data_IF_736817206657
#
_entry.id   IF_736817206657
#
_cell.length_a   1.000
_cell.length_b   1.000
_cell.length_c   1.000
_cell.angle_alpha   90.00
_cell.angle_beta   90.00
_cell.angle_gamma   90.00
#
_symmetry.space_group_name_H-M   'P 1'
#
loop_
_entity.id
_entity.type
_entity.pdbx_description
1 polymer ?
#
# COMPACT_ATOMS: atom_id res chain seq x y z
N UNK A 1 23.97 -2.97 -10.11
CA UNK A 1 22.23 -4.00 -9.60
C UNK A 1 21.99 -4.48 -11.20
N UNK A 2 21.80 -5.01 -11.11
CA UNK A 2 20.70 -6.00 -12.31
C UNK A 2 19.59 -5.31 -12.26
N UNK A 3 18.68 -5.67 -13.42
CA UNK A 3 16.90 -5.16 -13.70
C UNK A 3 15.86 -6.29 -13.10
N UNK A 4 14.83 -5.99 -12.25
CA UNK A 4 14.20 -6.59 -11.74
C UNK A 4 12.64 -6.38 -12.00
N UNK A 5 11.78 -7.28 -12.45
CA UNK A 5 10.86 -7.49 -12.98
C UNK A 5 9.61 -8.38 -11.71
N UNK A 6 8.75 -7.57 -12.23
CA UNK A 6 7.47 -8.32 -11.56
C UNK A 6 6.88 -9.14 -12.49
N UNK A 7 6.26 -10.20 -12.51
CA UNK A 7 5.95 -11.62 -13.59
C UNK A 7 5.02 -12.21 -13.00
N UNK A 8 4.72 -12.13 -11.61
CA UNK A 8 3.22 -13.05 -11.63
C UNK A 8 2.68 -12.12 -10.01
N UNK A 9 1.31 -12.05 -10.01
CA UNK A 9 1.10 -11.53 -8.94
C UNK A 9 -0.56 -12.48 -8.33
N UNK A 10 -0.77 -12.00 -7.11
CA UNK A 10 -1.46 -12.87 -6.49
C UNK A 10 -2.17 -12.19 -5.20
N UNK A 11 -3.80 -12.21 -5.38
CA UNK A 11 -4.09 -11.84 -4.23
C UNK A 11 -5.52 -12.47 -3.58
N UNK A 12 -5.33 -12.66 -2.52
CA UNK A 12 -6.41 -13.47 -1.44
C UNK A 12 -7.45 -11.90 -1.09
N UNK A 13 -9.14 -12.89 -0.88
CA UNK A 13 -9.99 -11.93 -0.90
C UNK A 13 -9.75 -10.72 0.57
N UNK A 14 -9.72 -9.91 0.82
CA UNK A 14 -9.24 -8.99 2.09
C UNK A 14 -10.65 -9.30 2.87
N UNK A 15 -11.16 -9.32 3.92
CA UNK A 15 -12.25 -9.15 5.02
C UNK A 15 -11.83 -10.01 6.80
N UNK A 16 -12.87 -10.07 6.65
CA UNK A 16 -12.77 -11.05 8.08
C UNK A 16 -12.65 -12.38 8.01
N UNK A 17 -11.70 -13.12 7.11
CA UNK A 17 -11.37 -14.36 7.32
C UNK A 17 -11.07 -15.67 8.27
N UNK A 18 -12.67 -15.47 9.30
CA UNK A 18 -12.21 -16.62 10.20
C UNK A 18 -12.75 -18.25 9.81
N UNK A 19 -12.84 -17.84 8.41
CA UNK A 19 -12.76 -19.23 7.23
C UNK A 19 -11.72 -19.91 7.23
N UNK A 20 -10.57 -19.21 7.18
CA UNK A 20 -9.09 -19.72 6.89
C UNK A 20 -8.18 -19.87 8.21
N UNK A 21 -7.18 -20.76 8.37
CA UNK A 21 -5.70 -20.58 8.71
C UNK A 21 -5.06 -19.26 8.08
N UNK A 22 -3.86 -19.33 8.67
CA UNK A 22 -2.78 -18.36 8.25
C UNK A 22 -2.15 -18.27 6.55
N UNK A 23 -1.91 -19.80 7.00
CA UNK A 23 -1.10 -20.89 5.76
C UNK A 23 -2.54 -21.02 4.27
N UNK A 24 -3.19 -21.25 4.92
CA UNK A 24 -4.63 -21.01 3.98
C UNK A 24 -4.67 -20.08 2.60
N UNK A 25 -5.08 -19.09 4.21
CA UNK A 25 -5.21 -17.52 3.39
C UNK A 25 -4.08 -17.13 2.28
N UNK A 26 -2.76 -17.43 2.64
CA UNK A 26 -1.51 -17.29 1.96
C UNK A 26 -1.35 -17.88 1.02
N UNK A 27 -1.98 -19.16 0.68
CA UNK A 27 -1.81 -20.41 0.00
C UNK A 27 -2.64 -19.82 -1.90
N UNK A 28 -4.06 -19.37 -1.06
CA UNK A 28 -4.85 -18.24 -1.90
C UNK A 28 -4.12 -17.57 -2.79
N UNK A 29 -3.17 -16.28 -2.26
CA UNK A 29 -2.47 -15.24 -3.12
C UNK A 29 -1.50 -15.97 -3.51
N UNK A 30 -0.73 -16.61 -2.92
CA UNK A 30 0.75 -17.69 -3.48
C UNK A 30 0.32 -18.00 -4.89
N UNK A 31 -0.96 -19.25 -4.77
CA UNK A 31 -1.31 -20.17 -6.17
C UNK A 31 -1.62 -18.98 -6.98
N UNK A 32 -2.46 -17.72 -6.85
CA UNK A 32 -2.96 -17.05 -7.69
C UNK A 32 -1.61 -16.27 -8.22
N UNK A 33 -0.51 -16.04 -8.16
CA UNK A 33 1.29 -15.52 -7.94
C UNK A 33 1.65 -16.72 -9.15
N UNK A 34 1.69 -17.57 -8.92
CA UNK A 34 2.19 -18.60 -9.26
C UNK A 34 1.64 -19.53 -10.68
N UNK A 35 0.84 -19.09 -10.68
CA UNK A 35 -0.37 -19.48 -11.89
C UNK A 35 -0.42 -18.30 -12.71
N UNK A 36 -0.17 -16.86 -12.39
CA UNK A 36 -0.14 -15.56 -13.21
C UNK A 36 1.50 -15.81 -13.62
N UNK A 37 2.29 -16.31 -13.33
CA UNK A 37 3.56 -16.32 -13.62
C UNK A 37 4.48 -17.63 -14.16
N UNK A 38 3.22 -18.39 -14.51
CA UNK A 38 3.15 -19.59 -14.68
C UNK A 38 4.75 -20.92 -14.49
N UNK A 39 5.04 -20.86 -13.19
CA UNK A 39 5.73 -20.84 -12.26
C UNK A 39 4.79 -21.95 -11.39
N UNK A 40 6.12 -22.86 -10.81
CA UNK A 40 5.77 -24.05 -9.59
C UNK A 40 6.13 -23.08 -8.45
N UNK A 41 6.22 -24.06 -7.18
CA UNK A 41 6.98 -23.85 -6.18
C UNK A 41 8.43 -24.26 -6.02
N UNK A 42 8.66 -24.96 -6.60
CA UNK A 42 10.09 -25.53 -6.98
C UNK A 42 11.23 -24.23 -7.91
N UNK A 43 10.50 -23.60 -8.11
CA UNK A 43 11.05 -22.67 -9.39
C UNK A 43 11.17 -21.06 -8.36
N UNK A 44 10.81 -20.58 -6.76
CA UNK A 44 11.05 -20.33 -5.85
C UNK A 44 12.28 -20.49 -4.85
N UNK A 45 13.57 -19.54 -5.48
CA UNK A 45 14.73 -19.82 -4.54
C UNK A 45 14.63 -19.13 -3.73
N UNK A 46 14.21 -18.25 -3.14
CA UNK A 46 13.99 -17.10 -2.20
C UNK A 46 12.60 -16.56 -1.69
N UNK A 47 12.35 -16.53 -0.73
CA UNK A 47 10.94 -15.68 -0.09
C UNK A 47 10.90 -15.09 1.10
N UNK A 48 10.28 -13.61 0.95
CA UNK A 48 10.31 -12.81 2.06
C UNK A 48 8.78 -12.33 2.88
N UNK A 49 8.67 -12.71 3.55
CA UNK A 49 7.09 -12.73 4.63
C UNK A 49 6.81 -11.57 5.19
N UNK A 50 6.14 -10.38 4.60
CA UNK A 50 5.57 -8.82 4.80
C UNK A 50 4.34 -9.64 6.49
N UNK A 51 4.72 -9.41 7.98
CA UNK A 51 3.59 -9.64 8.73
C UNK A 51 4.12 -8.85 9.70
N UNK A 52 3.33 -7.79 10.53
CA UNK A 52 3.15 -7.12 11.84
C UNK A 52 3.35 -8.02 12.86
N UNK A 53 2.67 -8.96 12.45
CA UNK A 53 2.01 -9.95 13.84
C UNK A 53 1.35 -9.29 15.49
N UNK A 54 1.78 -9.92 16.35
CA UNK A 54 1.33 -9.50 17.10
C UNK A 54 -0.09 -9.89 18.12
N UNK A 55 -1.08 -10.02 16.81
CA UNK A 55 -2.45 -10.41 16.92
C UNK A 55 -2.66 -11.95 16.46
N UNK A 56 -1.93 -12.42 15.77
CA UNK A 56 -1.82 -13.85 15.03
C UNK A 56 -1.19 -14.65 16.32
N UNK A 57 -1.95 -16.27 15.94
CA UNK A 57 -1.69 -16.88 16.70
C UNK A 57 -0.11 -17.90 16.60
N UNK A 58 0.40 -17.65 15.07
CA UNK A 58 1.77 -18.20 14.60
C UNK A 58 2.82 -16.71 14.71
N UNK A 59 3.57 -17.54 15.65
CA UNK A 59 4.90 -17.01 16.09
C UNK A 59 5.92 -16.50 15.01
N UNK A 60 5.94 -17.60 14.09
CA UNK A 60 7.23 -18.10 12.83
C UNK A 60 6.25 -17.89 11.63
N UNK A 61 5.41 -17.09 10.99
CA UNK A 61 4.55 -16.82 9.86
C UNK A 61 5.49 -16.88 8.42
N UNK A 62 6.84 -16.80 8.34
CA UNK A 62 7.70 -17.12 7.33
C UNK A 62 7.71 -18.56 7.08
N UNK A 63 8.09 -19.65 8.34
CA UNK A 63 8.16 -20.93 8.40
C UNK A 63 6.99 -22.02 8.00
N UNK A 64 5.95 -20.94 8.50
CA UNK A 64 4.57 -21.56 8.54
C UNK A 64 3.85 -21.55 6.82
N UNK A 65 4.25 -20.42 6.68
CA UNK A 65 3.86 -20.00 5.20
C UNK A 65 4.65 -20.62 4.13
N UNK A 66 5.93 -20.84 4.72
CA UNK A 66 6.81 -21.46 4.10
C UNK A 66 6.48 -22.70 3.49
N UNK A 67 5.75 -23.57 4.68
CA UNK A 67 5.83 -25.28 4.60
C UNK A 67 3.70 -25.11 3.89
N UNK A 68 3.58 -24.64 4.57
CA UNK A 68 2.02 -24.82 3.95
C UNK A 68 1.79 -24.52 2.34
N UNK A 69 2.55 -23.43 1.87
CA UNK A 69 2.71 -23.26 0.29
C UNK A 69 3.54 -23.97 -0.23
N UNK A 70 4.20 -25.26 0.30
CA UNK A 70 5.10 -25.72 -0.30
C UNK A 70 6.53 -25.33 -1.08
N UNK A 71 7.01 -24.01 -0.57
CA UNK A 71 8.06 -23.33 -0.62
C UNK A 71 9.32 -23.85 0.18
N UNK A 72 9.18 -24.39 1.09
CA UNK A 72 10.19 -24.68 2.27
C UNK A 72 11.09 -26.32 1.21
N UNK A 73 12.26 -26.11 1.48
CA UNK A 73 13.43 -25.82 2.41
C UNK A 73 14.18 -24.54 1.84
N UNK A 74 13.79 -23.67 0.55
CA UNK A 74 13.99 -22.22 0.01
C UNK A 74 14.40 -21.03 1.83
N UNK A 75 15.18 -20.32 1.22
CA UNK A 75 15.69 -19.16 2.11
C UNK A 75 14.62 -18.54 2.42
N UNK A 76 14.32 -18.01 3.55
CA UNK A 76 13.05 -17.06 4.08
C UNK A 76 13.20 -15.91 4.72
N UNK A 77 12.73 -15.01 4.91
CA UNK A 77 12.85 -14.07 6.25
C UNK A 77 11.57 -13.64 6.56
N UNK A 78 11.11 -13.25 7.54
CA UNK A 78 10.13 -12.93 7.88
C UNK A 78 10.45 -11.01 8.21
N UNK A 79 10.16 -10.09 7.51
CA UNK A 79 10.30 -8.43 7.73
C UNK A 79 8.70 -7.71 8.39
N UNK A 80 9.09 -6.78 9.03
CA UNK A 80 7.92 -6.12 9.84
C UNK A 80 8.83 -4.66 9.40
N UNK A 81 7.58 -3.89 9.13
CA UNK A 81 8.10 -2.11 9.16
C UNK A 81 6.33 -1.41 9.29
N UNK A 82 5.73 -2.25 10.47
CA UNK A 82 4.44 -1.77 10.79
C UNK A 82 3.27 -2.30 9.95
N UNK A 83 2.83 -1.18 9.29
CA UNK A 83 1.68 -1.22 8.10
C UNK A 83 2.66 -1.41 7.00
N UNK A 84 3.63 -0.73 6.71
CA UNK A 84 4.92 -1.23 5.41
C UNK A 84 5.37 -2.34 5.37
N UNK A 85 5.15 -3.34 6.39
CA UNK A 85 5.63 -4.77 6.41
C UNK A 85 5.51 -5.31 5.13
N UNK A 86 4.90 -4.92 4.57
CA UNK A 86 4.45 -5.51 2.60
C UNK A 86 5.41 -5.28 1.84
N UNK A 87 5.44 -3.32 1.87
CA UNK A 87 7.03 -3.14 0.70
C UNK A 87 7.93 -3.54 1.37
N UNK A 88 8.25 -3.45 2.56
CA UNK A 88 9.09 -3.89 2.79
C UNK A 88 10.28 -5.51 2.34
N UNK A 89 9.10 -6.41 2.32
CA UNK A 89 8.96 -7.63 1.81
C UNK A 89 9.30 -7.40 0.25
N UNK A 90 8.60 -6.99 -0.55
CA UNK A 90 8.74 -6.01 -2.03
C UNK A 90 10.25 -6.05 -2.23
N UNK A 91 10.67 -4.95 -1.04
CA UNK A 91 11.81 -4.40 -1.06
C UNK A 91 13.00 -5.18 -1.03
N UNK A 92 12.74 -5.84 0.30
CA UNK A 92 13.83 -7.32 0.59
C UNK A 92 14.30 -8.47 -0.64
N UNK A 93 12.93 -9.04 -1.15
CA UNK A 93 12.83 -9.39 -2.67
C UNK A 93 13.01 -8.96 -4.29
N UNK A 94 13.28 -7.77 -3.69
CA UNK A 94 14.08 -6.68 -5.31
C UNK A 94 15.61 -7.24 -4.42
N UNK A 95 15.79 -6.77 -3.33
CA UNK A 95 17.12 -6.81 -3.16
C UNK A 95 17.58 -8.38 -3.53
N UNK A 96 17.60 -9.13 -3.01
CA UNK A 96 17.60 -10.28 -3.35
C UNK A 96 17.88 -11.26 -4.81
N UNK A 97 17.00 -10.17 -5.59
CA UNK A 97 17.07 -10.52 -6.87
C UNK A 97 18.00 -9.37 -7.86
N UNK A 98 17.99 -8.28 -7.06
CA UNK A 98 18.76 -7.00 -7.91
C UNK A 98 20.48 -7.57 -7.22
N UNK A 99 20.85 -8.18 -6.26
CA UNK A 99 22.09 -8.26 -6.05
C UNK A 99 22.52 -9.64 -6.68
N UNK A 100 21.75 -10.71 -7.42
CA UNK A 100 22.22 -12.20 -7.71
C UNK A 100 22.05 -13.03 -6.41
N UNK A 101 21.54 -12.45 -5.70
CA UNK A 101 21.23 -13.71 -4.26
C UNK A 101 20.43 -15.04 -5.07
N UNK A 102 19.16 -14.48 -5.63
CA UNK A 102 18.58 -15.26 -6.65
C UNK A 102 17.86 -14.84 -7.50
N UNK A 103 17.71 -15.40 -8.13
CA UNK A 103 16.83 -15.58 -10.25
C UNK A 103 15.66 -15.12 -9.93
N UNK A 104 14.91 -15.56 -8.92
CA UNK A 104 13.54 -15.76 -8.66
C UNK A 104 13.34 -16.23 -7.21
N UNK A 105 12.66 -14.74 -6.76
CA UNK A 105 11.75 -14.36 -5.34
C UNK A 105 10.79 -14.11 -5.34
N UNK A 106 10.30 -14.50 -4.49
CA UNK A 106 8.79 -14.08 -4.03
C UNK A 106 8.69 -13.24 -2.70
N UNK A 107 7.91 -12.06 -2.72
CA UNK A 107 7.27 -11.50 -1.65
C UNK A 107 5.89 -11.68 -1.29
N UNK A 108 5.52 -12.26 -0.17
CA UNK A 108 4.60 -12.52 0.43
C UNK A 108 3.80 -11.53 1.81
N UNK A 109 2.88 -11.01 1.45
CA UNK A 109 2.18 -10.49 2.82
C UNK A 109 0.98 -11.27 3.32
N UNK A 110 0.80 -11.25 4.64
CA UNK A 110 -0.63 -11.38 5.29
C UNK A 110 -0.29 -11.47 6.76
N UNK A 111 -1.79 -11.08 6.71
CA UNK A 111 -2.23 -10.84 8.49
C UNK A 111 -3.46 -11.44 8.68
N UNK A 112 -3.67 -11.73 10.11
CA UNK A 112 -4.40 -12.30 9.99
C UNK A 112 -4.59 -11.22 11.50
N UNK A 113 -5.74 -10.42 11.72
CA UNK A 113 -5.79 -9.74 12.33
C UNK A 113 -7.18 -10.12 13.43
N UNK A 114 -8.10 -10.57 12.84
CA UNK A 114 -9.39 -11.33 13.51
C UNK A 114 -9.04 -12.30 14.63
N UNK A 115 -7.70 -12.68 14.50
CA UNK A 115 -7.67 -13.54 15.68
C UNK A 115 -7.43 -13.00 16.77
N UNK A 116 -7.25 -11.72 17.34
CA UNK A 116 -7.59 -11.27 18.27
C UNK A 116 -8.76 -10.54 18.69
N UNK A 117 -9.21 -10.00 19.77
CA UNK A 117 -10.61 -9.21 19.77
C UNK A 117 -9.90 -7.86 19.80
N UNK A 118 -10.82 -6.85 19.30
CA UNK A 118 -10.70 -5.35 18.83
C UNK A 118 -9.79 -4.59 19.62
N UNK A 119 -9.76 -4.55 20.94
CA UNK A 119 -9.42 -4.04 22.06
C UNK A 119 -7.88 -4.53 22.01
N UNK A 120 -7.83 -5.85 22.05
CA UNK A 120 -5.73 -6.03 21.88
C UNK A 120 -5.74 -5.49 20.22
N UNK A 121 -5.95 -5.69 19.13
CA UNK A 121 -5.74 -5.29 17.89
C UNK A 121 -5.28 -3.73 17.93
N UNK A 122 -6.05 -2.87 18.61
CA UNK A 122 -6.20 -1.52 19.07
C UNK A 122 -5.20 -1.28 19.40
N UNK A 123 -4.72 -1.77 20.85
CA UNK A 123 -3.37 -1.54 21.78
C UNK A 123 -1.91 -1.89 20.69
N UNK A 124 -1.80 -3.54 20.11
CA UNK A 124 -0.83 -3.36 19.24
C UNK A 124 -0.70 -2.61 17.78
N UNK A 125 -1.46 -2.13 17.54
CA UNK A 125 -1.24 -0.74 16.56
C UNK A 125 -0.86 0.28 17.24
N UNK A 126 -1.39 0.88 18.35
CA UNK A 126 -1.18 1.69 19.30
C UNK A 126 0.49 1.98 19.68
N UNK A 127 1.39 0.60 19.43
CA UNK A 127 2.48 0.58 19.82
C UNK A 127 3.76 1.08 18.79
N UNK A 128 2.92 1.15 17.37
CA UNK A 128 3.85 1.38 16.45
C UNK A 128 3.67 3.44 16.64
N UNK A 129 4.53 3.72 18.07
CA UNK A 129 4.53 4.94 18.05
C UNK A 129 5.21 5.08 19.18
N UNK A 130 5.87 5.83 19.94
CA UNK A 130 5.95 5.90 21.31
C UNK A 130 5.21 5.37 22.50
N UNK A 131 5.25 4.08 22.35
CA UNK A 131 4.17 3.18 23.39
C UNK A 131 3.91 3.64 24.93
N UNK A 132 4.92 4.26 25.73
CA UNK A 132 4.94 4.55 26.76
C UNK A 132 4.43 5.90 27.23
N UNK A 133 4.53 6.92 26.33
CA UNK A 133 4.81 8.33 26.19
C UNK A 133 3.54 8.57 25.40
N UNK A 134 3.09 7.64 24.69
CA UNK A 134 1.43 8.38 23.90
C UNK A 134 0.92 7.06 24.02
N UNK A 135 0.61 6.28 24.02
CA UNK A 135 -0.51 5.20 24.06
C UNK A 135 -0.91 5.11 25.63
N UNK A 136 0.56 4.66 26.16
CA UNK A 136 -0.04 4.10 27.59
C UNK A 136 -0.15 5.31 28.78
N UNK A 137 0.45 6.31 28.54
CA UNK A 137 0.09 7.56 29.14
C UNK A 137 -1.24 8.53 29.27
N UNK A 138 -1.30 8.58 27.74
CA UNK A 138 -2.17 9.70 27.46
C UNK A 138 -3.03 8.81 26.49
N UNK A 139 -3.47 7.82 26.39
CA UNK A 139 -4.29 6.88 25.80
C UNK A 139 -4.34 7.43 24.38
N UNK A 140 -3.41 7.78 23.53
CA UNK A 140 -3.07 8.02 22.33
C UNK A 140 -3.43 7.19 21.11
N UNK A 141 -4.56 6.53 20.95
CA UNK A 141 -4.98 5.47 19.61
C UNK A 141 -4.63 5.83 18.06
N UNK A 142 -4.07 5.18 17.36
CA UNK A 142 -4.25 5.45 16.04
C UNK A 142 -5.11 6.21 15.32
N UNK A 143 -6.51 6.07 15.19
CA UNK A 143 -7.77 7.13 15.10
C UNK A 143 -6.91 8.81 15.83
N UNK A 144 -6.35 8.54 16.86
CA UNK A 144 -5.85 9.84 17.46
C UNK A 144 -4.71 10.36 17.09
N UNK A 145 -3.83 9.67 16.86
CA UNK A 145 -2.92 10.25 15.85
C UNK A 145 -3.01 10.46 14.68
N UNK A 146 -3.95 10.25 14.06
CA UNK A 146 -4.39 11.12 12.17
C UNK A 146 -5.23 11.77 12.76
N UNK A 147 -6.22 12.06 14.15
CA UNK A 147 -6.95 12.83 14.44
C UNK A 147 -6.02 14.60 14.34
N UNK A 148 -5.16 14.49 15.22
CA UNK A 148 -4.04 15.58 15.04
C UNK A 148 -3.93 16.10 14.03
N UNK A 149 -3.31 15.44 12.92
CA UNK A 149 -3.26 15.59 11.39
C UNK A 149 -4.23 16.26 10.79
N UNK A 150 -5.81 15.61 11.11
CA UNK A 150 -6.51 16.08 10.24
C UNK A 150 -6.99 17.60 10.80
N UNK A 151 -6.85 17.59 12.16
CA UNK A 151 -7.15 18.43 12.71
C UNK A 151 -5.82 19.90 12.54
N UNK A 152 -4.91 19.77 12.20
CA UNK A 152 -3.62 20.83 12.10
C UNK A 152 -4.29 20.59 10.58
N UNK A 153 -4.22 20.24 9.47
CA UNK A 153 -4.60 20.97 8.18
C UNK A 153 -5.95 21.19 7.91
N UNK A 154 -7.13 21.20 8.95
CA UNK A 154 -8.21 21.77 8.48
C UNK A 154 -7.74 23.10 8.94
N UNK A 155 -7.21 23.37 10.27
CA UNK A 155 -6.83 24.80 10.56
C UNK A 155 -5.73 25.44 9.97
N UNK A 156 -5.04 25.03 8.92
CA UNK A 156 -3.88 25.63 8.45
C UNK A 156 -4.31 25.93 6.99
N UNK A 157 -4.88 25.24 6.42
CA UNK A 157 -5.48 25.25 4.90
C UNK A 157 -7.47 24.99 4.59
N UNK A 158 -8.07 25.20 5.72
CA UNK A 158 -9.26 25.24 5.63
C UNK A 158 -9.68 24.40 4.85
N UNK A 159 -9.68 23.05 4.96
CA UNK A 159 -10.37 21.91 5.13
C UNK A 159 -11.56 21.73 5.75
N UNK A 160 -12.30 20.75 5.36
CA UNK A 160 -13.62 20.63 6.12
C UNK A 160 -13.78 19.24 5.93
N UNK A 161 -14.57 18.39 7.29
CA UNK A 161 -14.80 16.85 7.02
C UNK A 161 -16.06 16.41 6.13
N UNK A 162 -16.18 17.27 5.43
CA UNK A 162 -16.75 16.83 4.36
C UNK A 162 -16.16 16.75 2.87
N UNK A 163 -14.75 17.47 2.80
CA UNK A 163 -13.32 17.31 2.07
C UNK A 163 -12.49 15.59 1.95
N UNK A 164 -12.96 15.20 3.15
CA UNK A 164 -12.23 13.97 3.75
C UNK A 164 -13.56 12.91 3.77
N UNK A 165 -14.62 13.40 3.95
CA UNK A 165 -15.61 12.05 3.16
C UNK A 165 -15.56 11.80 2.03
N UNK A 166 -14.79 13.14 1.28
CA UNK A 166 -14.92 12.90 -0.18
C UNK A 166 -13.81 11.70 -0.70
N UNK A 167 -12.91 11.46 0.09
CA UNK A 167 -11.83 10.57 -0.36
C UNK A 167 -12.78 9.44 -0.23
N UNK A 168 -13.42 9.21 1.22
CA UNK A 168 -13.69 8.34 1.72
C UNK A 168 -14.94 7.74 0.69
N UNK A 169 -15.75 8.37 0.28
CA UNK A 169 -17.51 8.29 -1.12
C UNK A 169 -16.22 7.60 -1.96
N UNK A 170 -15.20 8.04 -2.67
CA UNK A 170 -14.16 7.67 -3.71
C UNK A 170 -13.32 6.34 -3.65
N UNK A 171 -13.12 6.02 -2.68
CA UNK A 171 -12.34 4.51 -2.51
C UNK A 171 -13.50 3.31 -2.05
N UNK A 172 -14.67 3.88 -1.27
CA UNK A 172 -15.85 3.28 -1.57
C UNK A 172 -16.78 2.54 -2.69
N UNK A 173 -16.23 3.80 -3.31
CA UNK A 173 -16.97 3.91 -4.96
C UNK A 173 -15.95 2.68 -6.01
N UNK A 174 -14.70 2.57 -5.69
CA UNK A 174 -13.77 1.89 -6.64
C UNK A 174 -13.69 0.15 -5.71
N UNK A 175 -13.73 0.68 -4.29
CA UNK A 175 -14.24 -0.55 -3.26
C UNK A 175 -15.37 -1.92 -3.82
N UNK A 176 -16.23 -1.01 -3.96
CA UNK A 176 -17.49 -1.47 -4.44
C UNK A 176 -17.55 -2.23 -5.98
N UNK A 177 -16.16 -2.29 -6.64
CA UNK A 177 -16.16 -2.78 -7.72
C UNK A 177 -14.88 -3.74 -7.79
N UNK A 178 -14.46 -3.92 -6.84
CA UNK A 178 -13.43 -4.66 -6.73
C UNK A 178 -13.72 -5.72 -5.95
N UNK A 179 -13.66 -7.28 -6.61
CA UNK A 179 -14.50 -8.40 -6.14
C UNK A 179 -13.52 -8.97 -4.78
N UNK A 180 -12.08 -8.40 -4.86
CA UNK A 180 -11.45 -8.76 -3.38
C UNK A 180 -11.24 -7.51 -2.25
N UNK A 181 -12.17 -6.78 -2.40
CA UNK A 181 -12.06 -5.88 -1.06
C UNK A 181 -13.37 -6.15 -0.29
N UNK A 182 -12.73 -5.70 0.91
CA UNK A 182 -13.59 -6.19 1.90
C UNK A 182 -15.01 -5.00 1.77
N UNK A 183 -15.34 -4.75 1.41
CA UNK A 183 -16.52 -3.64 1.31
C UNK A 183 -17.12 -3.74 -0.17
N UNK A 184 -16.80 -4.93 -1.24
CA UNK A 184 -17.27 -4.82 -2.28
C UNK A 184 -18.57 -4.76 -2.41
N UNK A 185 -19.27 -4.23 -3.22
CA UNK A 185 -20.90 -3.86 -3.43
C UNK A 185 -21.13 -2.78 -2.50
N UNK A 186 -19.91 -1.95 -1.70
CA UNK A 186 -20.77 -0.97 -0.51
C UNK A 186 -19.99 0.15 -1.33
N UNK A 187 -21.47 1.25 -1.37
CA UNK A 187 -21.01 2.23 -2.04
C UNK A 187 -22.08 3.38 -0.78
N UNK A 188 -21.10 4.22 -0.28
CA UNK A 188 -21.33 5.35 0.85
C UNK A 188 -21.72 6.78 -0.20
N UNK A 189 -22.42 7.57 0.38
CA UNK A 189 -22.75 8.76 -0.06
C UNK A 189 -21.71 9.45 1.12
N UNK A 190 -21.55 11.22 0.80
CA UNK A 190 -20.93 12.44 1.48
C UNK A 190 -21.95 12.50 3.00
N UNK A 191 -23.10 12.35 2.74
CA UNK A 191 -24.28 12.80 3.74
C UNK A 191 -24.19 11.48 5.09
N UNK A 192 -23.75 10.02 4.57
CA UNK A 192 -23.45 8.85 5.31
C UNK A 192 -22.49 9.28 6.10
N UNK A 193 -21.57 9.64 5.28
CA UNK A 193 -20.24 9.45 6.21
C UNK A 193 -20.07 10.91 7.28
N UNK A 194 -20.62 11.99 6.64
CA UNK A 194 -20.41 13.08 7.83
C UNK A 194 -21.12 12.70 8.61
N UNK A 195 -22.70 12.01 8.87
CA UNK A 195 -23.72 11.20 9.98
C UNK A 195 -23.03 10.28 10.64
N UNK A 196 -21.61 9.80 10.43
CA UNK A 196 -21.29 8.69 10.54
C UNK A 196 -20.37 9.15 12.15
N UNK A 197 -20.18 8.17 13.39
CA UNK A 197 -20.02 7.86 14.64
C UNK A 197 -18.33 8.54 14.53
N UNK A 198 -17.98 9.33 15.29
CA UNK A 198 -16.66 9.86 15.78
C UNK A 198 -16.01 8.83 15.90
N UNK A 199 -14.78 8.37 16.15
CA UNK A 199 -13.57 7.64 16.49
C UNK A 199 -13.17 8.31 17.30
N UNK A 200 -12.20 9.46 16.80
CA UNK A 200 -11.60 10.29 17.35
C UNK A 200 -11.45 12.22 17.05
N UNK A 201 -12.59 13.07 17.40
CA UNK A 201 -12.79 14.03 16.62
C UNK A 201 -11.88 14.60 16.07
N UNK A 202 -11.48 15.13 14.25
CA UNK A 202 -12.66 15.17 13.65
C UNK A 202 -12.79 13.56 12.58
N UNK A 203 -12.00 12.47 13.30
CA UNK A 203 -12.16 11.53 12.58
C UNK A 203 -13.12 10.87 12.87
N UNK A 204 -14.23 10.64 11.88
CA UNK A 204 -15.61 9.48 11.63
C UNK A 204 -14.60 7.94 11.25
N UNK A 205 -15.86 7.09 11.64
CA UNK A 205 -15.81 5.48 11.33
C UNK A 205 -15.31 5.28 9.84
N UNK A 206 -16.29 6.53 8.43
CA UNK A 206 -15.77 6.46 7.19
C UNK A 206 -14.64 6.99 6.82
N UNK A 207 -13.78 7.46 8.06
CA UNK A 207 -12.71 8.20 7.70
C UNK A 207 -11.42 6.89 7.64
N UNK A 208 -11.33 5.94 8.73
CA UNK A 208 -10.75 5.00 9.17
C UNK A 208 -10.77 4.24 8.35
N UNK A 209 -9.74 3.16 8.17
CA UNK A 209 -10.03 1.46 7.51
C UNK A 209 -10.58 0.81 8.23
N UNK A 210 -10.53 -0.69 7.58
CA UNK A 210 -11.00 -1.51 8.81
C UNK A 210 -9.93 -2.73 9.66
N UNK A 211 -10.50 -3.64 10.69
CA UNK A 211 -9.36 -4.45 10.56
C UNK A 211 -9.77 -5.46 9.82
N UNK A 212 -8.59 -5.55 9.64
CA UNK A 212 -8.74 -6.95 8.32
C UNK A 212 -7.88 -8.03 8.07
N UNK A 213 -8.48 -9.17 7.51
CA UNK A 213 -7.25 -10.10 7.53
C UNK A 213 -7.42 -10.03 6.04
N UNK A 214 -6.03 -10.40 5.27
CA UNK A 214 -5.63 -10.73 4.27
C UNK A 214 -3.83 -11.06 3.71
N UNK A 215 -3.75 -11.61 2.27
CA UNK A 215 -2.75 -11.87 1.41
C UNK A 215 -2.76 -11.74 0.26
N UNK A 216 -1.56 -10.92 0.08
CA UNK A 216 -0.75 -11.04 -1.66
C UNK A 216 0.34 -11.57 -1.88
N UNK A 217 1.04 -11.62 -3.00
CA UNK A 217 2.04 -12.01 -3.29
C UNK A 217 2.36 -11.21 -4.88
N UNK A 218 3.55 -11.30 -4.94
CA UNK A 218 4.28 -11.26 -6.35
C UNK A 218 5.69 -11.60 -6.38
N UNK A 219 5.69 -12.39 -7.76
CA UNK A 219 7.10 -13.21 -8.36
C UNK A 219 8.04 -12.09 -8.87
N UNK A 220 9.28 -11.91 -8.09
CA UNK A 220 10.13 -10.78 -9.19
C UNK A 220 11.36 -11.67 -9.25
N UNK A 221 11.44 -11.65 -10.46
CA UNK A 221 12.69 -12.50 -11.82
C UNK A 221 13.90 -11.45 -11.81
N UNK A 222 14.92 -11.90 -11.97
CA UNK A 222 15.95 -11.20 -12.85
C UNK A 222 15.64 -10.70 -14.21
N UNK A 223 16.55 -9.72 -14.64
CA UNK A 223 15.73 -9.69 -16.27
C UNK A 223 16.05 -10.28 -17.40
N UNK A 224 17.34 -11.23 -16.97
CA UNK A 224 17.42 -12.46 -17.83
C UNK A 224 16.16 -13.16 -18.15
N UNK A 225 15.26 -13.51 -16.65
CA UNK A 225 14.20 -14.94 -16.61
C UNK A 225 12.66 -13.83 -17.14
N UNK A 226 12.50 -12.43 -17.16
CA UNK A 226 11.27 -11.53 -17.04
C UNK A 226 10.60 -11.76 -18.62
N UNK A 227 11.25 -11.39 -19.57
CA UNK A 227 11.23 -11.87 -20.99
C UNK A 227 10.61 -13.21 -21.21
N UNK A 228 11.30 -14.44 -20.60
CA UNK A 228 11.23 -15.71 -20.70
C UNK A 228 10.01 -16.11 -20.26
N UNK A 229 9.16 -15.42 -18.94
CA UNK A 229 8.16 -15.76 -18.38
C UNK A 229 7.18 -15.12 -19.17
N UNK A 230 7.12 -13.73 -19.26
CA UNK A 230 6.16 -12.93 -19.46
C UNK A 230 6.45 -11.97 -20.41
N UNK A 231 5.38 -11.58 -21.15
CA UNK A 231 5.41 -10.71 -22.31
C UNK A 231 5.48 -9.15 -22.11
N UNK A 232 4.41 -9.20 -20.54
CA UNK A 232 4.24 -7.58 -19.89
C UNK A 232 5.01 -8.13 -18.50
N UNK A 233 6.24 -7.89 -18.29
CA UNK A 233 7.04 -7.88 -17.02
C UNK A 233 6.71 -6.18 -16.58
N UNK A 234 6.52 -6.01 -15.26
CA UNK A 234 6.48 -4.96 -14.61
C UNK A 234 7.74 -4.48 -13.83
N UNK A 235 8.62 -3.41 -14.38
CA UNK A 235 10.02 -3.34 -13.73
C UNK A 235 9.77 -2.74 -12.76
N UNK A 236 10.18 -2.79 -11.31
CA UNK A 236 10.92 -2.26 -10.48
C UNK A 236 11.61 -1.41 -10.60
N UNK A 237 11.18 -0.04 -10.76
CA UNK A 237 12.46 0.91 -11.53
C UNK A 237 13.31 1.97 -10.52
N UNK A 238 12.68 1.93 -9.24
CA UNK A 238 13.62 2.62 -7.65
C UNK A 238 12.67 2.57 -6.91
N UNK A 239 13.14 2.65 -5.37
CA UNK A 239 12.34 2.03 -4.30
C UNK A 239 13.43 3.31 -3.32
N UNK A 240 12.35 4.18 -2.91
CA UNK A 240 12.79 4.79 -1.81
C UNK A 240 12.43 4.49 -0.23
N UNK A 241 13.14 4.60 0.42
CA UNK A 241 13.09 4.19 1.52
C UNK A 241 13.51 5.08 3.21
N UNK A 242 12.73 5.45 3.55
CA UNK A 242 12.67 6.58 5.20
C UNK A 242 11.99 5.96 5.86
N UNK A 243 13.08 6.72 7.54
CA UNK A 243 12.36 6.44 8.79
C UNK A 243 11.83 7.80 9.25
N UNK A 244 10.59 8.06 9.76
CA UNK A 244 10.79 8.99 10.54
C UNK A 244 10.67 9.05 11.85
N UNK A 245 10.60 10.46 12.93
CA UNK A 245 10.52 10.18 14.64
C UNK A 245 9.49 9.25 14.95
N UNK A 246 9.89 8.48 16.01
CA UNK A 246 8.89 7.79 16.71
C UNK A 246 8.70 8.52 17.89
N UNK A 247 8.75 9.73 18.35
CA UNK A 247 8.04 10.71 19.00
C UNK A 247 7.45 11.57 18.01
N UNK A 248 5.47 12.15 17.98
CA UNK A 248 4.52 12.83 17.57
C UNK A 248 5.29 14.45 18.14
N UNK A 249 5.57 14.54 19.50
CA UNK A 249 6.32 15.37 19.51
C UNK A 249 7.39 16.14 19.31
N UNK A 250 8.36 15.58 18.50
CA UNK A 250 9.52 15.71 18.02
C UNK A 250 9.36 16.02 15.89
N UNK A 251 8.07 16.19 16.00
CA UNK A 251 7.77 16.39 14.62
C UNK A 251 7.90 17.94 14.29
N UNK A 252 8.21 18.29 13.38
CA UNK A 252 8.23 19.69 12.63
C UNK A 252 6.48 20.33 12.74
N UNK A 253 5.87 19.88 12.45
CA UNK A 253 4.80 19.63 12.05
C UNK A 253 3.61 18.74 12.25
N UNK A 254 2.01 18.72 11.60
CA UNK A 254 1.48 17.71 11.81
C UNK A 254 0.63 18.02 9.95
N UNK A 255 1.25 18.20 9.02
CA UNK A 255 0.76 18.58 7.93
C UNK A 255 1.14 17.60 6.75
N UNK A 256 2.25 16.61 6.99
CA UNK A 256 3.03 16.33 5.97
C UNK A 256 3.45 14.91 6.73
N UNK A 257 3.99 13.82 6.25
CA UNK A 257 5.29 13.15 6.65
C UNK A 257 6.36 13.07 6.00
N UNK A 258 7.35 13.32 7.17
CA UNK A 258 8.95 13.31 6.46
C UNK A 258 9.32 12.09 5.58
N UNK A 259 8.83 11.11 6.86
CA UNK A 259 9.45 9.73 5.93
C UNK A 259 9.06 9.62 4.47
N UNK A 260 7.96 10.16 4.28
CA UNK A 260 7.15 9.37 2.86
C UNK A 260 8.00 10.84 1.86
N UNK A 261 7.98 12.04 2.24
CA UNK A 261 8.50 12.80 1.03
C UNK A 261 10.18 12.46 1.14
N UNK A 262 10.73 11.83 2.14
CA UNK A 262 11.91 11.84 1.80
C UNK A 262 12.32 10.39 1.26
N UNK A 263 11.38 9.22 1.31
CA UNK A 263 11.62 8.44 0.64
C UNK A 263 11.25 8.42 -1.35
N UNK A 264 10.23 9.55 -1.39
CA UNK A 264 9.65 9.93 -2.39
C UNK A 264 11.08 10.42 -3.26
N UNK A 265 11.39 11.17 -2.84
CA UNK A 265 12.85 12.30 -2.91
C UNK A 265 14.45 11.50 -3.61
N UNK A 266 14.17 10.05 -2.68
CA UNK A 266 14.78 9.25 -3.09
C UNK A 266 14.62 7.98 -4.33
N UNK A 267 13.23 7.73 -3.94
CA UNK A 267 12.48 7.25 -5.35
C UNK A 267 12.84 7.89 -6.36
N UNK A 268 12.59 9.12 -6.83
CA UNK A 268 12.35 10.38 -7.52
C UNK A 268 13.62 10.47 -8.37
N UNK A 269 14.36 10.83 -7.71
CA UNK A 269 15.73 11.18 -7.95
C UNK A 269 16.52 10.36 -8.60
N UNK A 270 16.69 8.77 -8.17
CA UNK A 270 16.97 7.97 -8.38
C UNK A 270 16.18 7.46 -10.29
N UNK A 271 15.28 7.91 -10.61
CA UNK A 271 14.59 7.73 -11.43
C UNK A 271 14.20 8.86 -12.08
N UNK A 272 15.67 10.08 -12.28
CA UNK A 272 15.74 11.69 -12.72
C UNK A 272 14.05 12.06 -13.24
N UNK A 273 12.98 11.55 -11.83
CA UNK A 273 12.18 12.37 -11.55
C UNK A 273 12.67 14.12 -10.50
N UNK A 274 11.76 15.19 -11.04
CA UNK A 274 11.83 16.15 -10.25
C UNK A 274 10.89 16.44 -9.00
N UNK A 275 10.88 16.15 -7.98
CA UNK A 275 9.91 15.98 -6.73
C UNK A 275 8.84 17.15 -6.68
N UNK A 276 8.29 17.70 -7.97
CA UNK A 276 7.50 18.33 -8.55
C UNK A 276 6.46 17.84 -9.63
N UNK A 277 5.08 18.42 -9.19
CA UNK A 277 4.43 18.18 -10.20
C UNK A 277 4.56 16.46 -10.92
N UNK A 278 4.65 15.81 -10.20
CA UNK A 278 5.24 14.34 -10.28
C UNK A 278 4.07 13.29 -11.10
N UNK A 279 2.86 14.23 -10.69
CA UNK A 279 1.41 13.25 -11.29
C UNK A 279 1.59 13.32 -12.90
N UNK A 280 2.49 14.03 -13.79
CA UNK A 280 2.76 14.09 -14.92
C UNK A 280 3.56 12.58 -15.64
N UNK A 281 4.01 12.03 -14.81
CA UNK A 281 4.80 10.85 -14.90
C UNK A 281 4.49 10.02 -14.59
N UNK A 282 2.86 9.38 -14.17
CA UNK A 282 2.35 8.09 -13.82
C UNK A 282 1.27 8.45 -13.89
N UNK A 283 0.50 7.32 -14.71
CA UNK A 283 -0.16 6.69 -15.05
C UNK A 283 -1.63 6.48 -14.11
N UNK A 284 -1.16 5.79 -12.44
CA UNK A 284 -1.94 5.48 -11.95
C UNK A 284 -0.90 5.71 -10.43
N UNK A 285 -1.45 5.87 -9.11
CA UNK A 285 -0.62 5.27 -8.19
C UNK A 285 -1.42 4.93 -7.11
N UNK A 286 -1.17 4.09 -6.40
CA UNK A 286 -1.55 3.52 -5.17
C UNK A 286 -1.05 4.11 -3.65
N UNK A 287 -1.67 4.99 -2.99
CA UNK A 287 -1.53 5.47 -1.80
C UNK A 287 -1.93 5.21 -0.61
N UNK A 288 -1.27 5.03 0.54
CA UNK A 288 -1.72 4.83 2.00
C UNK A 288 -2.55 5.49 2.34
N UNK A 289 -3.68 4.85 2.42
CA UNK A 289 -4.96 5.73 2.93
C UNK A 289 -5.52 5.28 4.34
N UNK A 290 -4.63 5.05 4.88
CA UNK A 290 -5.04 4.43 6.44
C UNK A 290 -6.26 5.36 7.41
N UNK A 291 -6.27 6.33 7.13
CA UNK A 291 -7.15 6.98 6.84
C UNK A 291 -7.25 8.39 5.78
N UNK A 292 -8.36 9.23 5.81
CA UNK A 292 -8.98 9.96 4.34
C UNK A 292 -7.68 10.93 4.72
N UNK A 293 -7.23 11.92 5.89
CA UNK A 293 -6.46 12.41 5.60
C UNK A 293 -4.95 12.21 4.89
N UNK A 294 -4.41 10.43 5.26
CA UNK A 294 -3.16 10.12 4.92
C UNK A 294 -3.27 10.19 3.17
N UNK A 295 -4.48 9.88 2.43
CA UNK A 295 -4.36 10.24 1.14
C UNK A 295 -3.61 11.63 0.97
N UNK A 296 -4.87 12.69 1.28
CA UNK A 296 -4.79 13.89 0.93
C UNK A 296 -3.04 14.31 1.22
N UNK A 297 -2.45 13.89 2.63
CA UNK A 297 -1.20 14.34 2.35
C UNK A 297 -0.13 13.70 1.67
N UNK A 298 -0.41 12.60 1.66
CA UNK A 298 0.39 11.38 0.33
C UNK A 298 0.11 12.38 -0.99
N UNK A 299 -0.48 13.11 -1.16
CA UNK A 299 -0.83 13.45 -2.60
C UNK A 299 0.16 15.09 -2.38
N UNK A 300 0.38 15.74 -1.90
CA UNK A 300 1.35 16.48 -1.35
C UNK A 300 2.87 15.86 -1.20
N UNK A 301 3.51 15.06 -0.10
CA UNK A 301 3.86 14.34 0.04
C UNK A 301 4.88 13.76 -1.33
N UNK A 302 3.98 13.07 -1.91
CA UNK A 302 4.71 12.89 -3.78
C UNK A 302 4.50 13.71 -4.70
N UNK A 303 4.44 15.00 -4.42
CA UNK A 303 4.29 15.92 -5.26
C UNK A 303 3.96 16.07 -6.48
N UNK A 304 2.60 15.88 -6.20
CA UNK A 304 1.05 15.93 -7.48
C UNK A 304 0.85 16.94 -7.40
N UNK A 305 0.80 17.74 -6.11
CA UNK A 305 0.65 19.36 -6.08
C UNK A 305 0.96 19.48 -4.32
N UNK A 306 1.13 21.08 -4.55
CA UNK A 306 1.62 21.38 -3.44
C UNK A 306 1.00 21.61 -2.10
N UNK A 307 2.06 21.54 -1.47
CA UNK A 307 1.42 21.88 0.12
C UNK A 307 0.40 22.59 0.64
N UNK A 308 -0.64 21.89 1.16
CA UNK A 308 -1.92 22.85 1.28
C UNK A 308 -3.16 22.52 0.26
N UNK A 309 -2.94 22.48 -1.07
CA UNK A 309 -3.50 21.98 -2.51
C UNK A 309 -4.55 20.45 -2.52
N UNK A 310 -3.15 19.57 -1.69
CA UNK A 310 -4.28 18.16 -1.98
C UNK A 310 -5.72 18.03 -1.94
N UNK A 311 -6.53 19.39 -0.92
CA UNK A 311 -7.75 19.05 -0.91
C UNK A 311 -8.47 19.64 -2.15
N UNK A 312 -8.29 19.85 -3.13
CA UNK A 312 -8.67 20.57 -4.29
C UNK A 312 -8.32 19.43 -5.01
N UNK A 313 -7.77 18.81 -5.30
CA UNK A 313 -7.49 17.70 -6.54
C UNK A 313 -8.86 16.41 -6.18
N UNK A 314 -9.53 16.17 -4.94
CA UNK A 314 -10.45 15.39 -4.27
C UNK A 314 -11.68 16.50 -4.85
N UNK A 315 -11.59 17.65 -4.70
CA UNK A 315 -12.69 18.54 -4.88
C UNK A 315 -13.16 18.83 -5.75
N UNK A 316 -12.25 19.03 -6.94
CA UNK A 316 -12.20 18.37 -8.40
C UNK A 316 -12.27 17.53 -9.39
N UNK A 317 -12.19 16.13 -8.55
CA UNK A 317 -12.05 14.97 -8.93
C UNK A 317 -11.25 14.79 -9.71
N UNK A 318 -10.07 14.97 -9.33
CA UNK A 318 -8.81 14.82 -10.29
C UNK A 318 -8.18 13.53 -10.09
N UNK A 319 -8.48 13.15 -9.02
CA UNK A 319 -7.89 11.61 -8.56
C UNK A 319 -8.95 10.30 -8.82
N UNK A 320 -9.63 10.91 -9.44
CA UNK A 320 -10.65 9.67 -9.77
C UNK A 320 -10.27 8.92 -11.53
N UNK A 321 -10.50 7.90 -12.06
CA UNK A 321 -10.06 7.57 -13.30
C UNK A 321 -10.50 8.73 -14.33
N UNK A 322 -9.68 9.13 -15.10
CA UNK A 322 -9.61 10.15 -15.97
C UNK A 322 -9.49 11.39 -15.52
N UNK A 323 -9.48 11.84 -13.99
CA UNK A 323 -8.32 13.02 -13.83
C UNK A 323 -7.09 12.93 -14.11
N UNK A 324 -6.60 13.63 -13.26
CA UNK A 324 -4.64 14.73 -13.61
C UNK A 324 -4.10 13.01 -13.09
N UNK A 325 -4.53 12.28 -12.13
CA UNK A 325 -3.10 11.37 -11.16
C UNK A 325 -4.68 10.75 -10.45
N UNK A 326 -5.14 9.55 -11.58
CA UNK A 326 -6.00 8.57 -10.57
C UNK A 326 -5.14 7.89 -9.29
N UNK A 327 -5.94 7.82 -8.35
CA UNK A 327 -5.21 7.28 -7.13
C UNK A 327 -6.46 6.35 -6.69
N UNK A 328 -5.89 5.27 -6.06
CA UNK A 328 -6.49 4.46 -5.38
C UNK A 328 -7.66 3.54 -5.66
N UNK A 329 -7.61 3.29 -6.97
CA UNK A 329 -8.82 2.41 -8.13
C UNK A 329 -8.99 0.92 -7.21
N UNK A 330 -9.08 0.83 -6.59
CA UNK A 330 -8.84 -0.87 -6.21
C UNK A 330 -9.78 -0.69 -4.82
N UNK A 331 -10.00 0.90 -4.60
CA UNK A 331 -10.88 1.25 -3.16
C UNK A 331 -9.88 1.40 -2.06
N UNK A 332 -8.47 1.51 -2.17
CA UNK A 332 -7.60 1.84 -1.18
C UNK A 332 -7.25 0.84 0.26
N UNK A 333 -6.72 1.07 1.14
CA UNK A 333 -7.09 1.01 2.64
C UNK A 333 -8.25 0.97 2.95
N UNK A 334 -9.22 2.02 2.96
CA UNK A 334 -9.98 2.27 2.82
C UNK A 334 -11.28 1.35 2.79
N UNK A 335 -11.20 0.99 2.00
CA UNK A 335 -12.61 0.25 1.41
C UNK A 335 -12.24 -1.10 0.88
N UNK A 336 -10.60 -1.38 0.24
CA UNK A 336 -10.06 -2.48 -0.09
C UNK A 336 -10.09 -3.59 1.59
N UNK A 337 -9.74 -2.86 2.09
CA UNK A 337 -9.07 -3.38 3.62
C UNK A 337 -7.64 -3.07 3.87
N UNK A 338 -6.99 -3.17 4.76
CA UNK A 338 -5.84 -3.06 5.29
C UNK A 338 -5.11 -4.50 6.26
N UNK A 339 -4.83 -5.23 6.21
CA UNK A 339 -4.43 -6.31 6.40
C UNK A 339 -3.09 -6.19 6.59
N UNK A 340 -2.42 -5.68 7.92
CA UNK A 340 -0.56 -4.69 7.70
C UNK A 340 0.20 -5.27 6.85
N UNK A 341 0.14 -6.59 6.98
CA UNK A 341 1.19 -7.34 6.39
C UNK A 341 1.51 -7.14 5.08
N UNK A 342 0.06 -7.51 4.39
CA UNK A 342 -0.35 -7.56 3.00
C UNK A 342 -0.33 -6.62 2.53
N UNK A 343 -0.78 -5.39 2.86
CA UNK A 343 -1.03 -4.01 1.85
C UNK A 343 -0.08 -3.63 1.07
N UNK A 344 1.08 -3.50 1.62
CA UNK A 344 2.07 -3.11 0.26
C UNK A 344 2.57 -4.13 -0.30
N UNK A 345 2.36 -5.40 -0.75
CA UNK A 345 2.01 -6.27 -1.57
C UNK A 345 1.07 -6.11 -2.36
N UNK A 346 -0.05 -5.87 -1.59
CA UNK A 346 -1.60 -5.77 -2.75
C UNK A 346 -1.14 -4.59 -3.58
N UNK A 347 -0.56 -3.54 -3.05
CA UNK A 347 -0.36 -2.15 -4.15
C UNK A 347 0.62 -2.80 -4.69
N UNK A 348 1.64 -3.45 -4.64
CA UNK A 348 2.40 -4.10 -6.29
C UNK A 348 1.67 -4.78 -7.18
N UNK A 349 0.56 -5.66 -6.29
CA UNK A 349 -0.57 -6.57 -7.57
C UNK A 349 -0.97 -5.29 -7.59
N UNK A 350 -1.61 -4.15 -7.69
CA UNK A 350 -2.70 -3.13 -7.90
C UNK A 350 -1.89 -2.81 -9.15
N UNK A 351 -0.48 -1.99 -8.87
CA UNK A 351 0.04 -1.32 -10.20
C UNK A 351 0.76 -2.76 -11.10
N UNK A 352 0.78 -3.59 -10.64
CA UNK A 352 1.11 -4.80 -11.96
C UNK A 352 0.13 -4.61 -12.72
N UNK A 353 -1.33 -5.18 -12.08
CA UNK A 353 -2.03 -5.00 -12.84
C UNK A 353 -2.68 -4.08 -13.98
N UNK A 354 -2.50 -2.77 -12.59
CA UNK A 354 -2.83 -1.36 -14.00
C UNK A 354 -1.82 -1.40 -14.71
N UNK A 355 -0.71 -1.03 -14.95
CA UNK A 355 -0.08 -1.11 -16.18
C UNK A 355 -0.08 -2.45 -17.04
N UNK A 356 -0.62 -3.45 -16.65
CA UNK A 356 -0.75 -4.75 -17.88
C UNK A 356 -2.14 -4.49 -18.33
N UNK A 357 -2.57 -3.72 -18.23
CA UNK A 357 -4.37 -3.51 -18.26
C UNK A 357 -5.21 -4.62 -18.31
N UNK A 358 -5.05 -5.34 -17.07
CA UNK A 358 -5.46 -6.44 -16.66
C UNK A 358 -6.98 -6.30 -15.65
N UNK A 359 -6.76 -5.17 -15.16
CA UNK A 359 -7.81 -4.54 -14.09
C UNK A 359 -9.44 -5.12 -14.63
N UNK A 360 -9.91 -5.46 -13.64
CA UNK A 360 -11.84 -5.87 -14.03
C UNK A 360 -12.45 -5.33 -12.61
N UNK A 361 -13.92 -4.85 -13.11
CA UNK A 361 -14.08 -4.28 -14.15
C UNK A 361 -13.29 -3.24 -14.57
N UNK A 362 -13.46 -2.81 -15.96
CA UNK A 362 -12.74 -1.76 -16.61
C UNK A 362 -12.84 -0.48 -16.10
N UNK A 363 -14.03 -0.12 -15.09
CA UNK A 363 -14.36 1.34 -14.64
C UNK A 363 -13.46 1.47 -14.08
N UNK A 364 -12.40 0.36 -13.45
CA UNK A 364 -11.21 0.64 -11.83
C UNK A 364 -10.07 0.70 -12.97
N UNK A 365 -9.94 0.67 -14.30
CA UNK A 365 -8.31 0.59 -15.32
C UNK A 365 -8.46 1.82 -15.64
N UNK A 366 -6.90 1.91 -15.02
CA UNK A 366 -6.55 3.49 -15.65
C UNK A 366 -6.15 3.71 -17.27
N UNK A 367 -6.26 4.83 -17.75
CA UNK A 367 -5.64 5.04 -18.84
C UNK A 367 -4.30 4.72 -19.05
N UNK A 368 -3.49 3.98 -19.60
CA UNK A 368 -2.24 3.83 -19.76
C UNK A 368 -1.41 4.92 -20.83
N UNK A 369 -1.06 5.84 -20.08
CA UNK A 369 0.33 6.70 -21.41
C UNK A 369 1.24 6.64 -21.80
N UNK A 370 1.85 6.73 -20.25
CA UNK A 370 3.47 6.66 -20.41
C UNK A 370 4.04 5.48 -19.69
N UNK A 371 3.13 4.42 -19.65
CA UNK A 371 3.43 3.58 -18.36
C UNK A 371 4.35 2.95 -17.57
N UNK A 372 3.96 4.17 -16.60
CA UNK A 372 4.52 4.17 -15.44
C UNK A 372 3.42 4.26 -14.17
N UNK A 373 3.64 3.84 -13.05
CA UNK A 373 2.82 3.65 -11.77
C UNK A 373 3.61 3.76 -10.32
N UNK A 374 2.86 4.38 -8.90
CA UNK A 374 3.67 4.24 -8.32
C UNK A 374 2.90 3.99 -7.25
N UNK A 375 3.36 3.37 -6.12
CA UNK A 375 3.10 3.02 -4.94
C UNK A 375 3.62 3.74 -3.38
N UNK A 376 3.30 4.06 -2.47
CA UNK A 376 2.88 4.79 -1.33
C UNK A 376 2.68 4.03 -0.17
N UNK A 377 3.45 3.44 0.73
CA UNK A 377 3.37 2.54 1.66
C UNK A 377 4.02 2.88 3.19
N UNK A 378 2.84 3.67 3.78
CA UNK A 378 3.36 4.48 5.00
C UNK A 378 3.21 3.33 6.16
N UNK A 379 4.22 3.38 7.40
CA UNK A 379 4.22 2.42 8.55
C UNK A 379 4.21 3.12 9.48
N UNK A 380 3.37 2.60 10.77
CA UNK A 380 3.05 3.62 11.74
C UNK A 380 2.21 5.22 11.46
N UNK A 381 2.57 6.16 11.92
CA UNK A 381 2.45 7.68 11.90
C UNK A 381 3.39 8.62 11.00
N UNK A 382 3.70 7.56 9.86
CA UNK A 382 5.32 7.93 9.58
C UNK A 382 6.45 7.81 10.14
N UNK A 383 6.49 6.57 10.59
CA UNK A 383 7.48 5.60 11.13
C UNK A 383 8.55 5.26 10.15
N UNK A 384 7.97 4.45 9.18
CA UNK A 384 8.33 4.31 8.15
C UNK A 384 7.65 4.41 7.10
N UNK A 385 8.51 4.56 5.63
CA UNK A 385 7.66 5.25 4.22
C UNK A 385 8.56 4.26 2.98
N UNK A 386 7.73 3.12 2.16
CA UNK A 386 7.99 3.24 1.32
C UNK A 386 7.21 3.54 -0.17
N UNK A 387 8.37 4.08 -0.88
CA UNK A 387 8.00 4.79 -2.43
C UNK A 387 8.59 3.96 -3.42
N UNK A 388 7.79 3.15 -4.22
CA UNK A 388 8.13 2.24 -4.92
C UNK A 388 7.76 2.29 -6.61
N UNK A 389 8.65 2.97 -7.53
CA UNK A 389 8.24 2.94 -9.26
C UNK A 389 8.17 1.60 -9.78
N UNK A 390 7.17 1.95 -10.47
CA UNK A 390 7.09 0.64 -11.28
C UNK A 390 7.00 1.06 -13.12
N UNK A 391 7.22 0.55 -14.28
CA UNK A 391 7.13 0.94 -15.61
C UNK A 391 7.03 -0.37 -16.52
N UNK A 392 6.87 -0.61 -17.33
CA UNK A 392 6.25 -0.69 -18.57
C UNK A 392 7.57 -1.18 -19.44
N UNK A 393 8.52 -0.19 -18.99
CA UNK A 393 9.92 -0.17 -19.99
C UNK A 393 10.71 -0.43 -18.79
N UNK A 394 11.90 -1.33 -19.31
CA UNK A 394 12.92 -1.89 -18.52
C UNK A 394 13.92 -0.36 -18.45
N UNK A 395 14.48 0.09 -19.63
CA UNK A 395 14.87 0.97 -19.36
C UNK A 395 14.97 2.19 -20.27
N UNK A 396 13.31 2.44 -20.24
CA UNK A 396 12.82 4.18 -20.16
C UNK A 396 12.96 4.99 -19.37
N UNK A 397 13.43 6.13 -19.90
CA UNK A 397 13.07 7.30 -19.20
C UNK A 397 11.63 7.74 -19.05
N UNK A 398 11.24 8.28 -17.55
CA UNK A 398 9.87 8.87 -17.23
C UNK A 398 9.36 9.88 -18.54
N UNK A 399 8.64 9.28 -19.38
CA UNK A 399 7.98 10.09 -20.27
C UNK A 399 7.18 11.59 -19.64
N UNK A 400 6.53 12.57 -19.71
CA UNK A 400 5.82 13.43 -19.36
C UNK A 400 4.13 13.08 -20.17
N UNK A 401 2.79 12.77 -19.57
CA UNK A 401 1.91 12.93 -20.27
C UNK A 401 1.60 13.85 -21.01
N UNK A 402 0.86 13.34 -21.85
CA UNK A 402 0.35 14.66 -23.18
C UNK A 402 -1.04 15.88 -22.29
N UNK A 403 -0.46 16.98 -22.21
CA UNK A 403 -1.49 17.64 -21.67
C UNK A 403 -3.27 17.27 -22.19
N UNK A 404 -3.89 16.94 -21.29
CA UNK A 404 -5.28 17.19 -21.92
C UNK A 404 -5.82 18.88 -21.58
#
# INVERSE_FOLDING_TARGET
MRGVAIVGVGHAKFGRRTDTTLGELTWEAVKEALDDARLDQKDIQYFVVGNAGGWSAESLPAVVVGEYCGLNPRGAMRVEAACASGSAAVYNAYLAVASGMADVAMAIGVEKMYESPTPTVVEFIGRAGNYFWEFENFGLTFPGYYALYMTAYMNRFNATEEDFCRVAVKNHYYGSMNPKAQFYGLRITVDQCLKSRYVAWPIKLYDSSPITDGAAAVVLVSEDLARKITDTPVWIRSVGVATGTANLSKRPDFIGLDAAYQAAEQAFRKANIEHRDTWKYFDVADVHDCFTIAEVMAYEDLGFTERGTGIQLIREGQTYKGGLIPVNLDGGLKAKGHPIGATGVSMAVEMTKQLRQSIEPRDRQADIYVGWALSHNVGGTGHYAYITLYSLDKNGTPKVKPRR
#
